data_IF_616194405704
#
_entry.id   IF_616194405704
#
_cell.length_a   1.000
_cell.length_b   1.000
_cell.length_c   1.000
_cell.angle_alpha   90.00
_cell.angle_beta   90.00
_cell.angle_gamma   90.00
#
_symmetry.space_group_name_H-M   'P 1'
#
loop_
_entity.id
_entity.type
_entity.pdbx_description
1 polymer ?
#
# COMPACT_ATOMS: atom_id res chain seq x y z
N UNK A 1 -2.35 5.77 18.56
CA UNK A 1 -1.01 6.61 18.11
C UNK A 1 -0.77 5.79 16.67
N UNK A 2 0.09 6.55 15.94
CA UNK A 2 0.62 6.06 14.34
C UNK A 2 1.80 5.59 14.74
N UNK A 3 1.55 4.15 14.42
CA UNK A 3 2.59 3.15 14.80
C UNK A 3 3.79 3.03 13.62
N UNK A 4 3.53 3.64 12.50
CA UNK A 4 4.34 3.32 11.18
C UNK A 4 4.15 4.49 10.00
N UNK A 5 4.89 4.25 9.59
CA UNK A 5 4.95 5.00 7.84
C UNK A 5 5.05 4.14 6.88
N UNK A 6 4.36 4.88 5.76
CA UNK A 6 4.94 3.91 4.05
C UNK A 6 5.05 5.16 3.13
N UNK A 7 5.77 5.09 2.21
CA UNK A 7 6.67 5.97 1.39
C UNK A 7 5.78 5.17 -0.13
N UNK A 8 5.23 5.48 -0.80
CA UNK A 8 4.58 4.62 -1.85
C UNK A 8 5.20 5.42 -3.57
N UNK A 9 5.61 4.43 -4.18
CA UNK A 9 5.49 4.92 -5.54
C UNK A 9 6.92 5.07 -5.66
N UNK A 10 8.43 4.42 -5.03
CA UNK A 10 9.66 4.78 -5.62
C UNK A 10 10.00 4.48 -6.76
N UNK A 11 10.72 4.84 -7.61
CA UNK A 11 11.02 4.50 -8.96
C UNK A 11 12.59 4.80 -9.41
N UNK A 12 13.36 5.22 -8.61
CA UNK A 12 14.34 5.29 -8.73
C UNK A 12 15.78 4.74 -7.25
N UNK A 13 16.74 4.65 -7.85
CA UNK A 13 17.54 4.34 -6.83
C UNK A 13 18.42 5.03 -5.87
N UNK A 14 18.76 6.35 -5.99
CA UNK A 14 18.99 7.12 -4.89
C UNK A 14 18.02 7.63 -3.69
N UNK A 15 16.54 7.77 -4.30
CA UNK A 15 15.80 7.99 -3.77
C UNK A 15 15.64 6.84 -2.53
N UNK A 16 15.49 5.35 -3.05
CA UNK A 16 15.30 4.23 -2.34
C UNK A 16 17.03 4.15 -1.37
N UNK A 17 17.91 4.27 -1.76
CA UNK A 17 18.97 4.18 -1.16
C UNK A 17 18.41 5.16 0.30
N UNK A 18 18.25 6.85 0.05
CA UNK A 18 18.22 7.41 0.78
C UNK A 18 17.70 7.08 2.30
N UNK A 19 15.78 7.09 1.57
CA UNK A 19 14.85 6.22 2.37
C UNK A 19 15.35 5.25 3.30
N UNK A 20 15.49 4.32 3.05
CA UNK A 20 16.29 2.95 3.38
C UNK A 20 17.00 3.08 4.68
N UNK A 21 18.15 3.91 4.44
CA UNK A 21 19.27 4.92 5.43
C UNK A 21 19.01 5.44 6.09
N UNK A 22 18.04 5.99 6.12
CA UNK A 22 17.36 7.61 7.09
C UNK A 22 17.28 6.93 8.30
N UNK A 23 17.76 7.49 9.17
CA UNK A 23 17.71 7.36 10.69
C UNK A 23 16.03 6.97 11.24
N UNK A 24 15.46 7.55 10.30
CA UNK A 24 13.49 6.94 10.73
C UNK A 24 13.22 6.44 9.34
N UNK A 25 13.61 4.36 8.92
CA UNK A 25 13.18 4.41 8.01
C UNK A 25 11.63 4.63 7.73
N UNK A 26 10.69 4.65 6.94
CA UNK A 26 9.70 4.42 6.78
C UNK A 26 9.35 2.53 6.92
N UNK A 27 8.30 2.76 7.81
CA UNK A 27 8.14 0.72 8.03
C UNK A 27 7.30 0.09 6.56
N UNK A 28 7.48 0.71 5.58
CA UNK A 28 7.21 -0.10 3.78
C UNK A 28 7.38 1.25 2.83
N UNK A 29 7.92 0.49 2.06
CA UNK A 29 8.05 1.29 0.73
C UNK A 29 7.63 0.57 0.15
N UNK A 30 6.08 1.20 -1.08
CA UNK A 30 5.35 0.74 -2.05
C UNK A 30 6.66 1.18 -3.48
N UNK A 31 6.27 0.35 -4.45
CA UNK A 31 6.41 -0.05 -5.75
C UNK A 31 5.29 -0.32 -6.72
N UNK A 32 5.38 0.63 -7.91
CA UNK A 32 3.91 0.60 -8.48
C UNK A 32 4.20 -0.42 -9.49
N UNK A 33 3.89 -1.59 -9.87
CA UNK A 33 4.11 -2.54 -10.62
C UNK A 33 3.95 -2.93 -11.99
N UNK A 34 2.39 -2.82 -12.15
CA UNK A 34 1.70 -3.26 -13.07
C UNK A 34 0.35 -2.01 -13.68
N UNK A 35 0.95 -1.02 -13.12
CA UNK A 35 -0.35 0.31 -13.33
C UNK A 35 0.34 1.21 -13.95
N UNK A 36 0.62 0.86 -15.58
CA UNK A 36 1.55 2.10 -16.48
C UNK A 36 1.07 3.38 -16.42
N UNK A 37 -0.24 3.43 -16.58
CA UNK A 37 -1.02 5.17 -16.36
C UNK A 37 0.02 6.10 -15.35
N UNK A 38 0.63 5.20 -14.33
CA UNK A 38 1.24 6.19 -13.65
C UNK A 38 2.45 6.75 -13.80
N UNK A 39 3.25 7.67 -13.62
CA UNK A 39 4.56 8.74 -13.84
C UNK A 39 5.48 7.56 -12.64
N UNK A 40 5.04 7.26 -11.81
CA UNK A 40 5.51 6.12 -10.65
C UNK A 40 6.10 4.59 -11.30
N UNK A 41 5.37 3.91 -12.03
CA UNK A 41 5.29 2.71 -12.97
C UNK A 41 6.77 2.10 -12.60
N UNK A 42 6.79 1.27 -12.43
CA UNK A 42 8.28 0.36 -12.14
C UNK A 42 8.38 -0.45 -13.13
N UNK A 43 8.66 -1.14 -14.38
CA UNK A 43 9.21 -2.16 -15.16
C UNK A 43 9.64 -3.30 -14.56
N UNK A 44 9.76 -4.70 -14.72
CA UNK A 44 10.75 -5.31 -14.33
C UNK A 44 12.13 -5.18 -14.10
N UNK A 45 12.45 -4.45 -15.24
CA UNK A 45 14.04 -4.48 -15.11
C UNK A 45 14.09 -3.98 -14.17
N UNK A 46 13.93 -2.60 -13.91
CA UNK A 46 14.12 -1.80 -13.11
C UNK A 46 13.75 -1.77 -11.78
N UNK A 47 12.87 -2.85 -11.46
CA UNK A 47 12.36 -3.51 -10.18
C UNK A 47 13.24 -4.49 -9.52
N UNK A 48 13.91 -5.42 -10.72
CA UNK A 48 15.08 -6.21 -10.00
C UNK A 48 16.33 -5.09 -9.90
N UNK A 49 16.72 -4.12 -10.48
CA UNK A 49 18.31 -3.46 -10.25
C UNK A 49 17.66 -2.63 -8.87
N UNK A 50 16.20 -2.02 -8.59
CA UNK A 50 15.67 -1.59 -7.51
C UNK A 50 15.72 -2.16 -5.77
N UNK A 51 15.22 -3.67 -6.48
CA UNK A 51 15.09 -4.66 -5.01
C UNK A 51 16.55 -5.14 -5.12
N UNK A 52 17.52 -5.46 -5.50
CA UNK A 52 18.80 -5.63 -5.60
C UNK A 52 19.62 -4.99 -4.29
N UNK A 53 19.31 -4.13 -3.65
CA UNK A 53 19.62 -3.79 -2.33
C UNK A 53 18.97 -4.43 -1.04
N UNK A 54 19.96 -4.31 0.25
CA UNK A 54 19.08 -4.46 1.42
C UNK A 54 18.43 -3.43 1.94
N UNK A 55 17.31 -3.79 1.78
CA UNK A 55 16.33 -3.26 2.66
C UNK A 55 16.26 -2.27 3.99
N UNK A 56 17.37 -3.17 4.68
CA UNK A 56 17.41 -2.69 6.13
C UNK A 56 16.05 -3.20 6.63
N UNK A 57 15.39 -2.42 7.57
CA UNK A 57 14.23 -2.08 8.75
C UNK A 57 12.65 -2.32 7.85
N UNK A 58 13.10 -1.78 6.75
CA UNK A 58 11.62 -1.03 5.46
C UNK A 58 11.51 -2.86 5.27
N UNK A 59 10.13 -2.65 5.03
CA UNK A 59 9.22 -4.06 4.01
C UNK A 59 9.01 -3.29 2.93
N UNK A 60 9.29 -4.06 1.71
CA UNK A 60 9.03 -4.02 0.49
C UNK A 60 7.56 -4.27 0.05
N UNK A 61 6.98 -3.60 -0.83
CA UNK A 61 5.46 -3.74 -1.28
C UNK A 61 5.20 -3.91 -2.65
N UNK A 62 4.64 -4.70 -3.81
CA UNK A 62 4.37 -4.73 -5.00
C UNK A 62 2.90 -3.84 -4.43
N UNK A 63 2.82 -3.13 -5.27
CA UNK A 63 1.34 -2.40 -5.65
C UNK A 63 0.87 -2.39 -7.07
N UNK A 64 -0.32 -2.84 -6.73
CA UNK A 64 -1.01 -3.76 -8.00
C UNK A 64 -2.06 -3.50 -7.78
N UNK A 65 -2.77 -3.40 -9.06
CA UNK A 65 -4.19 -3.02 -9.49
C UNK A 65 -4.42 -4.04 -10.18
N UNK A 66 -5.47 -4.91 -10.21
CA UNK A 66 -6.09 -6.09 -10.38
C UNK A 66 -5.11 -7.27 -11.51
N UNK A 67 -3.94 -7.57 -10.71
CA UNK A 67 -2.94 -8.31 -11.18
C UNK A 67 -3.43 -9.34 -11.67
N UNK A 68 -2.73 -9.84 -13.16
CA UNK A 68 -2.64 -10.63 -13.66
C UNK A 68 -1.65 -12.01 -13.67
N UNK A 69 -1.77 -13.32 -13.90
CA UNK A 69 -0.76 -14.11 -13.85
C UNK A 69 -0.02 -13.93 -14.01
N UNK A 70 0.25 -13.02 -15.26
CA UNK A 70 1.58 -12.73 -16.17
C UNK A 70 2.78 -11.90 -14.76
N UNK A 71 1.78 -10.77 -14.70
CA UNK A 71 2.70 -9.87 -13.54
C UNK A 71 3.07 -11.35 -12.24
N UNK A 72 2.29 -11.45 -11.45
CA UNK A 72 2.31 -12.17 -10.61
C UNK A 72 3.60 -13.11 -10.70
N UNK A 73 3.54 -14.04 -11.57
CA UNK A 73 4.79 -14.87 -12.12
C UNK A 73 6.15 -14.25 -12.44
N UNK A 74 5.88 -12.81 -12.76
CA UNK A 74 7.07 -12.03 -13.09
C UNK A 74 7.88 -11.35 -11.43
N UNK A 75 6.93 -11.32 -10.49
CA UNK A 75 7.23 -10.39 -9.38
C UNK A 75 7.51 -11.66 -8.38
N UNK A 76 7.25 -12.90 -8.60
CA UNK A 76 7.09 -13.78 -7.22
C UNK A 76 8.37 -14.29 -6.82
N UNK A 77 9.56 -13.97 -7.49
CA UNK A 77 10.84 -14.11 -6.76
C UNK A 77 11.69 -12.76 -6.69
N UNK A 78 11.12 -12.00 -6.67
CA UNK A 78 11.20 -10.58 -5.89
C UNK A 78 11.03 -10.32 -4.40
N UNK A 79 12.00 -9.69 -3.37
CA UNK A 79 11.69 -9.54 -2.12
C UNK A 79 10.99 -8.54 -1.57
N UNK A 80 9.81 -8.86 -1.89
CA UNK A 80 8.36 -8.41 -1.51
C UNK A 80 7.98 -9.10 -0.62
N UNK A 81 7.82 -8.31 0.79
CA UNK A 81 7.09 -8.74 1.70
C UNK A 81 5.74 -8.82 1.31
N UNK A 82 4.74 -7.81 1.25
CA UNK A 82 3.71 -7.79 0.95
C UNK A 82 3.47 -7.23 -0.63
N UNK A 83 1.96 -8.12 -0.85
CA UNK A 83 1.35 -7.57 -2.22
C UNK A 83 0.27 -6.79 -1.71
N UNK A 84 0.09 -5.12 -2.24
CA UNK A 84 -0.75 -4.13 -2.15
C UNK A 84 -1.74 -4.32 -3.30
N UNK A 85 -3.17 -4.64 -3.09
CA UNK A 85 -3.99 -4.93 -4.06
C UNK A 85 -5.32 -4.40 -4.09
N UNK A 86 -5.04 -3.36 -5.34
CA UNK A 86 -6.44 -2.96 -5.77
C UNK A 86 -7.55 -3.86 -6.57
N UNK A 87 -9.03 -3.28 -6.36
CA UNK A 87 -9.76 -3.88 -7.67
C UNK A 87 -9.77 -5.38 -8.14
N UNK A 88 -9.87 -6.33 -6.69
CA UNK A 88 -9.56 -7.78 -6.87
C UNK A 88 -10.95 -7.80 -5.70
N UNK A 89 -11.62 -9.14 -5.92
CA UNK A 89 -12.44 -9.70 -5.16
C UNK A 89 -11.58 -10.61 -4.11
N UNK A 90 -12.58 -10.90 -2.68
CA UNK A 90 -11.60 -11.65 -1.24
C UNK A 90 -11.05 -13.02 -2.42
N UNK A 91 -12.28 -13.71 -3.30
CA UNK A 91 -12.10 -15.12 -4.04
C UNK A 91 -10.18 -14.81 -4.45
N UNK A 92 -10.17 -14.11 -5.17
CA UNK A 92 -9.03 -13.48 -6.19
C UNK A 92 -7.71 -13.22 -5.12
N UNK A 93 -8.30 -11.90 -4.41
CA UNK A 93 -7.15 -11.83 -2.99
C UNK A 93 -6.70 -13.28 -2.16
N UNK A 94 -7.74 -14.33 -2.53
CA UNK A 94 -7.04 -15.47 -1.46
C UNK A 94 -5.82 -16.12 -2.25
N UNK A 95 -7.05 -16.39 -3.27
CA UNK A 95 -5.91 -17.63 -4.38
C UNK A 95 -4.55 -16.73 -4.67
N UNK A 96 -4.31 -15.60 -4.44
CA UNK A 96 -3.11 -14.77 -4.66
C UNK A 96 -1.92 -14.91 -3.30
N UNK A 97 -2.92 -14.94 -2.10
CA UNK A 97 -2.01 -14.95 -0.70
C UNK A 97 -1.60 -16.32 -0.88
N UNK A 98 -2.31 -17.38 -1.34
CA UNK A 98 -2.41 -18.65 -1.34
C UNK A 98 -1.12 -19.50 -2.20
N UNK A 99 -1.15 -18.82 -3.07
CA UNK A 99 -0.59 -19.29 -4.42
C UNK A 99 0.90 -18.68 -4.40
N UNK A 100 1.32 -17.55 -3.73
CA UNK A 100 2.86 -16.73 -3.55
C UNK A 100 3.03 -16.86 -2.65
N UNK A 101 2.05 -17.15 -1.07
CA UNK A 101 2.93 -16.79 0.03
C UNK A 101 3.06 -15.49 0.56
N UNK A 102 2.47 -14.59 0.13
CA UNK A 102 2.76 -13.20 0.57
C UNK A 102 1.60 -12.45 1.54
N UNK A 103 2.27 -11.94 2.12
CA UNK A 103 1.29 -10.89 2.90
C UNK A 103 0.23 -9.96 1.90
N UNK A 104 -1.02 -9.55 2.50
CA UNK A 104 -1.88 -8.99 1.96
C UNK A 104 -1.85 -7.74 2.12
N UNK A 105 -2.05 -6.64 1.50
CA UNK A 105 -2.31 -5.07 1.55
C UNK A 105 -3.26 -4.90 1.02
N UNK A 106 -5.14 -5.01 1.55
CA UNK A 106 -6.15 -4.83 0.73
C UNK A 106 -6.59 -3.22 0.37
N UNK A 107 -6.29 -2.33 -0.63
CA UNK A 107 -6.50 -1.71 -0.85
C UNK A 107 -8.04 -1.59 -1.01
N UNK A 108 -8.36 -0.87 -0.33
CA UNK A 108 -9.87 -0.29 -1.26
C UNK A 108 -10.17 1.59 -1.03
N UNK A 109 -11.01 1.84 -2.18
CA UNK A 109 -11.12 2.87 -2.69
C UNK A 109 -12.15 3.50 -1.95
N UNK A 110 -12.02 4.53 -1.08
CA UNK A 110 -13.19 4.92 -0.28
C UNK A 110 -13.78 6.24 -0.70
N UNK A 111 -15.07 6.61 -1.22
CA UNK A 111 -15.56 7.44 -1.52
C UNK A 111 -16.88 8.86 -0.74
N UNK A 112 -17.53 6.85 -0.48
CA UNK A 112 -18.46 6.97 0.36
C UNK A 112 -18.73 6.06 1.79
N UNK A 113 -19.58 6.33 2.65
CA UNK A 113 -19.42 5.37 3.81
C UNK A 113 -20.02 3.58 3.60
N UNK A 114 -20.21 3.25 2.23
CA UNK A 114 -20.74 1.69 1.56
C UNK A 114 -19.77 1.67 1.09
N UNK A 115 -18.74 1.92 0.34
CA UNK A 115 -17.10 1.57 0.38
C UNK A 115 -16.12 1.11 1.25
N UNK A 116 -16.57 1.68 2.47
CA UNK A 116 -15.96 1.62 4.21
C UNK A 116 -16.27 0.18 4.22
N UNK A 117 -17.97 0.04 4.57
CA UNK A 117 -18.32 -1.14 4.53
C UNK A 117 -18.13 -2.59 3.88
N UNK A 118 -17.52 -2.15 2.84
CA UNK A 118 -16.63 -3.19 1.92
C UNK A 118 -15.74 -3.94 2.69
N UNK A 119 -15.18 -3.28 3.77
CA UNK A 119 -13.78 -4.26 4.40
C UNK A 119 -13.85 -5.52 5.15
N UNK A 120 -15.49 -5.62 5.83
CA UNK A 120 -15.94 -7.02 6.27
C UNK A 120 -16.06 -8.18 5.64
N UNK A 121 -15.98 -7.72 3.89
CA UNK A 121 -15.72 -8.92 3.00
C UNK A 121 -14.39 -9.31 2.54
N UNK A 122 -13.65 -8.91 3.05
CA UNK A 122 -12.14 -8.99 2.87
C UNK A 122 -10.87 -9.47 4.14
N UNK A 123 -12.32 -9.69 5.24
CA UNK A 123 -11.64 -9.75 6.88
C UNK A 123 -10.54 -11.20 6.61
N UNK A 124 -10.86 -12.55 6.16
CA UNK A 124 -10.12 -13.56 6.22
C UNK A 124 -8.82 -13.99 5.41
N UNK A 125 -8.71 -12.59 4.07
CA UNK A 125 -7.88 -12.54 3.59
C UNK A 125 -6.91 -11.26 3.05
N UNK A 126 -6.83 -10.45 4.30
CA UNK A 126 -6.23 -9.15 4.82
C UNK A 126 -5.51 -9.35 5.78
N UNK A 127 -4.12 -9.19 5.64
CA UNK A 127 -3.21 -8.87 7.00
C UNK A 127 -3.27 -7.30 7.45
N UNK A 128 -3.25 -6.50 6.49
CA UNK A 128 -3.43 -5.13 6.42
C UNK A 128 -4.84 -4.15 5.64
N UNK A 129 -5.17 -3.46 6.29
CA UNK A 129 -6.43 -2.77 4.91
C UNK A 129 -5.68 -1.45 5.25
N UNK A 130 -5.28 -0.97 3.80
CA UNK A 130 -5.58 0.44 3.33
C UNK A 130 -6.83 1.12 2.55
N UNK A 131 -6.99 1.98 3.38
CA UNK A 131 -8.06 3.12 2.80
C UNK A 131 -7.67 4.31 2.03
N UNK A 132 -8.32 4.77 0.88
CA UNK A 132 -7.84 5.06 -0.26
C UNK A 132 -8.50 6.10 -0.73
N UNK A 133 -8.56 7.41 -0.39
CA UNK A 133 -9.44 8.60 -1.21
C UNK A 133 -9.96 8.14 -2.57
N UNK A 134 -8.92 7.73 -3.29
CA UNK A 134 -9.41 7.85 -4.93
C UNK A 134 -8.61 6.88 -5.54
N UNK A 135 -7.65 5.71 -4.36
CA UNK A 135 -7.40 4.41 -4.72
C UNK A 135 -5.83 4.96 -5.45
N UNK A 136 -5.52 4.17 -6.91
CA UNK A 136 -4.27 4.55 -8.04
C UNK A 136 -4.78 6.04 -8.43
N UNK A 137 -5.62 6.47 -8.85
CA UNK A 137 -5.79 7.44 -9.46
C UNK A 137 -5.50 8.61 -8.99
N UNK A 138 -5.88 9.89 -8.81
CA UNK A 138 -5.68 10.96 -8.36
C UNK A 138 -6.28 11.35 -6.93
N UNK A 139 -5.26 10.97 -6.25
CA UNK A 139 -5.42 11.20 -4.48
C UNK A 139 -6.45 12.01 -4.10
N UNK A 140 -7.39 12.53 -3.46
CA UNK A 140 -7.81 13.62 -2.93
C UNK A 140 -8.31 12.84 -1.43
N UNK A 141 -8.05 14.02 -0.30
CA UNK A 141 -8.74 14.35 1.04
C UNK A 141 -10.14 13.28 1.11
N UNK A 142 -10.50 11.92 1.74
CA UNK A 142 -11.95 12.05 2.11
C UNK A 142 -12.35 12.44 3.62
N UNK A 143 -13.56 12.11 3.66
CA UNK A 143 -13.82 12.21 5.27
C UNK A 143 -13.70 11.57 6.23
N UNK A 144 -12.80 11.70 6.99
CA UNK A 144 -12.22 10.86 8.43
C UNK A 144 -13.34 10.46 9.15
N UNK A 145 -14.24 10.96 9.22
CA UNK A 145 -15.48 10.54 10.39
C UNK A 145 -16.19 9.54 9.44
N UNK A 146 -15.98 9.19 8.26
CA UNK A 146 -16.58 8.21 7.92
C UNK A 146 -15.82 6.29 8.02
N UNK A 147 -14.99 6.59 8.84
CA UNK A 147 -14.01 5.97 9.76
C UNK A 147 -13.97 5.52 10.74
N UNK A 148 -14.29 6.78 11.77
CA UNK A 148 -14.16 6.63 12.87
C UNK A 148 -15.17 5.63 13.71
N UNK A 149 -16.17 5.42 13.50
CA UNK A 149 -17.15 4.78 13.66
C UNK A 149 -17.05 3.26 13.48
N UNK A 150 -16.04 2.86 12.62
CA UNK A 150 -15.52 0.95 12.84
C UNK A 150 -14.46 0.97 13.55
N UNK A 151 -14.80 -0.57 13.91
CA UNK A 151 -14.30 -1.13 14.51
C UNK A 151 -12.94 -2.25 13.46
N UNK A 152 -12.45 -2.19 13.28
CA UNK A 152 -11.36 -3.05 12.43
C UNK A 152 -10.69 -3.56 13.47
N UNK A 153 -10.19 -4.48 13.35
CA UNK A 153 -9.66 -5.62 14.41
C UNK A 153 -8.31 -5.53 13.38
N UNK A 154 -7.98 -5.20 12.56
CA UNK A 154 -6.11 -5.53 11.83
C UNK A 154 -6.02 -4.25 11.75
N UNK A 155 -4.55 -4.09 11.34
CA UNK A 155 -3.99 -2.50 10.97
C UNK A 155 -4.72 -1.65 10.44
N UNK A 156 -5.05 -0.74 9.96
CA UNK A 156 -5.25 0.43 9.32
C UNK A 156 -4.32 1.13 8.58
N UNK A 157 -4.35 1.42 7.51
CA UNK A 157 -3.26 2.16 6.63
C UNK A 157 -4.28 3.36 6.28
N UNK A 158 -3.86 4.82 5.74
CA UNK A 158 -4.49 5.36 5.49
C UNK A 158 -3.65 6.71 4.23
N UNK A 159 -4.18 6.51 2.99
CA UNK A 159 -3.90 6.99 1.93
C UNK A 159 -4.52 7.91 1.17
N UNK A 160 -4.49 9.24 0.60
CA UNK A 160 -5.39 9.99 0.00
C UNK A 160 -4.70 11.81 0.52
N UNK A 161 -3.77 12.08 -0.13
CA UNK A 161 -3.38 13.35 -0.13
C UNK A 161 -2.98 14.14 1.50
N UNK A 162 -2.30 13.60 2.00
CA UNK A 162 -1.34 13.84 3.10
C UNK A 162 -0.23 14.44 2.62
N UNK A 163 -0.37 15.56 2.78
CA UNK A 163 0.38 17.17 3.15
C UNK A 163 1.81 17.01 3.95
N UNK A 164 3.01 16.91 3.81
CA UNK A 164 4.15 17.19 4.78
C UNK A 164 4.02 17.87 5.85
N UNK A 165 2.87 18.85 5.91
CA UNK A 165 2.28 19.78 7.14
C UNK A 165 1.20 19.48 7.82
N UNK A 166 0.68 18.12 7.37
CA UNK A 166 -0.53 17.88 7.73
C UNK A 166 0.09 17.71 9.71
N UNK A 167 -1.55 18.18 10.55
CA UNK A 167 -0.77 17.66 11.69
C UNK A 167 -1.33 16.05 11.82
N UNK A 168 -0.34 15.32 12.67
CA UNK A 168 -0.40 14.16 12.62
C UNK A 168 -1.13 13.38 13.82
N UNK A 169 -1.90 14.43 14.26
CA UNK A 169 -2.92 13.77 15.70
C UNK A 169 -3.87 13.83 14.54
N UNK A 170 -4.26 14.44 13.78
CA UNK A 170 -5.80 14.32 13.05
C UNK A 170 -5.92 12.39 12.61
N UNK A 171 -4.71 11.82 12.22
CA UNK A 171 -4.75 10.76 12.09
C UNK A 171 -5.10 9.47 13.20
N UNK A 172 -3.98 10.13 14.33
CA UNK A 172 -4.28 9.17 15.18
C UNK A 172 -5.12 8.41 15.88
N UNK A 173 -6.22 8.85 15.93
CA UNK A 173 -7.50 8.28 15.84
C UNK A 173 -8.36 7.15 14.81
N UNK A 174 -7.72 7.49 13.62
CA UNK A 174 -8.58 6.38 13.01
C UNK A 174 -7.40 5.77 12.41
N UNK A 175 -5.89 5.77 11.76
CA UNK A 175 -5.39 5.12 11.83
C UNK A 175 -4.05 4.33 12.18
N UNK A 176 -3.27 3.45 12.27
CA UNK A 176 -2.36 2.76 12.33
C UNK A 176 -0.77 3.27 11.91
N UNK A 177 -1.21 3.30 10.29
CA UNK A 177 -0.08 3.55 9.59
C UNK A 177 -0.70 4.46 8.65
N UNK A 178 0.53 5.80 8.41
CA UNK A 178 0.25 6.85 7.23
C UNK A 178 0.88 6.03 5.88
N UNK A 179 0.20 6.43 4.77
CA UNK A 179 0.65 6.06 3.35
C UNK A 179 0.85 7.33 2.61
N UNK A 180 1.90 7.86 2.57
CA UNK A 180 2.75 8.75 1.73
C UNK A 180 2.91 8.71 0.23
N UNK A 181 1.92 9.18 -0.56
CA UNK A 181 2.31 9.17 -2.08
C UNK A 181 2.77 10.39 -2.95
N UNK A 182 3.48 11.17 -3.13
CA UNK A 182 3.42 12.53 -3.64
C UNK A 182 2.84 13.64 -3.08
N UNK A 183 2.72 14.05 -1.68
CA UNK A 183 2.74 15.75 -1.00
C UNK A 183 3.94 16.44 -1.50
#
# INVERSE_FOLDING_TARGET
MIKGSKICGISDLDTLNFIINHPYPPQFIGFICNYKKSSRYVDIEKLNKLLAIDKNKSNFVAVLVKPDEDILEKIKHLPFDYYQIYDCTPDEIKSIKEKYNKKIITALTIRDENDVQKYHLYSDVTDIYLFDSKGYEKSMAFDHALIEKIKINKPLMIAGNIQVNDNLENYKKIADIIDISGG
#
